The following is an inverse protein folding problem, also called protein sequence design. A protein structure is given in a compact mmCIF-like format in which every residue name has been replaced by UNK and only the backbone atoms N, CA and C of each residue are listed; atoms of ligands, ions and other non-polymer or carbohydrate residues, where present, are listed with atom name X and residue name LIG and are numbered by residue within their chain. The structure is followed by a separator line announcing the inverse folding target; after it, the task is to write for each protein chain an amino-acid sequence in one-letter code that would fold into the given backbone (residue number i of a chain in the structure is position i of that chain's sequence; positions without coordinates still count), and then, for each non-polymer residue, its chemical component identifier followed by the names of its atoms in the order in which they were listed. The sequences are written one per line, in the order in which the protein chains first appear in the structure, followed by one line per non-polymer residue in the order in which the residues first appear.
data_IF_821531535667
#
_entry.id   IF_821531535667
#
_cell.length_a   1.000
_cell.length_b   1.000
_cell.length_c   1.000
_cell.angle_alpha   90.00
_cell.angle_beta   90.00
_cell.angle_gamma   90.00
#
_symmetry.space_group_name_H-M   'P 1'
#
loop_
_entity.id
_entity.type
_entity.pdbx_description
1 polymer ?
#
# COMPACT_ATOMS: atom_id res chain seq x y z
N UNK A 1 -69.24 13.06 -0.44
CA UNK A 1 -68.90 12.37 0.35
C UNK A 1 -67.46 11.58 -0.67
N UNK A 2 -66.37 12.51 -0.14
CA UNK A 2 -65.16 12.14 -0.57
C UNK A 2 -64.31 10.45 0.45
N UNK A 3 -64.70 9.79 -1.33
CA UNK A 3 -63.35 8.38 -0.96
C UNK A 3 -62.62 8.45 -1.27
N UNK A 4 -60.94 9.02 -0.79
CA UNK A 4 -60.13 9.45 -0.94
C UNK A 4 -58.79 7.70 -0.68
N UNK A 5 -58.56 7.24 -1.86
CA UNK A 5 -57.93 6.27 -1.92
C UNK A 5 -56.48 6.22 -1.92
N UNK A 6 -55.82 6.14 -0.82
CA UNK A 6 -54.28 5.72 -0.54
C UNK A 6 -54.09 5.51 -1.42
N UNK A 7 -52.45 5.65 -2.18
CA UNK A 7 -51.60 5.12 -2.73
C UNK A 7 -50.37 4.84 -2.33
N UNK A 8 -50.22 3.93 -1.85
CA UNK A 8 -49.19 4.14 -0.72
C UNK A 8 -47.62 3.44 -1.56
N UNK A 9 -47.22 4.35 -1.60
CA UNK A 9 -45.76 4.58 -2.33
C UNK A 9 -44.54 4.15 -1.98
N UNK A 10 -44.51 2.85 -1.90
CA UNK A 10 -43.40 2.16 -1.20
C UNK A 10 -42.22 2.70 -1.74
N UNK A 11 -41.58 3.71 -0.91
CA UNK A 11 -40.00 4.11 -1.15
C UNK A 11 -39.17 2.95 -0.56
N UNK A 12 -38.92 2.03 -1.60
CA UNK A 12 -37.71 1.41 -1.41
C UNK A 12 -36.35 2.18 -1.28
N UNK A 13 -35.96 2.66 -0.07
CA UNK A 13 -34.57 3.55 0.27
C UNK A 13 -34.09 1.82 -0.14
N UNK A 14 -32.72 2.26 -1.08
CA UNK A 14 -31.37 1.36 -0.91
C UNK A 14 -30.58 1.82 -0.02
N UNK A 15 -30.73 1.13 1.40
CA UNK A 15 -29.68 0.67 2.07
C UNK A 15 -28.33 0.98 1.46
N UNK A 16 -27.48 1.74 1.63
CA UNK A 16 -26.30 2.27 1.39
C UNK A 16 -25.16 1.19 1.90
N UNK A 17 -25.31 0.09 1.80
CA UNK A 17 -24.01 -0.88 2.77
C UNK A 17 -23.01 -0.54 2.45
N UNK A 18 -22.45 0.46 2.99
CA UNK A 18 -21.18 1.03 2.92
C UNK A 18 -20.31 -0.59 3.54
N UNK A 19 -19.89 -1.59 2.21
CA UNK A 19 -18.57 -2.22 2.78
C UNK A 19 -17.33 -1.51 3.09
N UNK A 20 -16.81 -2.17 4.44
CA UNK A 20 -15.48 -1.20 4.87
C UNK A 20 -14.46 -2.42 4.37
N UNK A 21 -13.86 -1.29 3.52
CA UNK A 21 -12.57 -1.81 2.89
C UNK A 21 -11.68 -2.04 3.76
N UNK A 22 -10.92 -2.70 4.22
CA UNK A 22 -9.74 -2.98 5.12
C UNK A 22 -8.60 -1.80 5.12
N UNK A 23 -7.80 -1.68 3.26
CA UNK A 23 -7.45 -0.36 3.36
C UNK A 23 -8.09 -0.01 2.59
N UNK A 24 -8.17 1.71 2.52
CA UNK A 24 -9.02 2.53 2.03
C UNK A 24 -8.18 2.34 0.33
N UNK A 25 -9.33 2.11 -0.33
CA UNK A 25 -9.20 2.17 -1.54
C UNK A 25 -8.47 3.79 -2.36
N UNK A 26 -7.46 3.57 -3.01
CA UNK A 26 -6.50 4.40 -3.86
C UNK A 26 -5.53 5.52 -2.61
N UNK A 27 -5.50 4.86 -1.63
CA UNK A 27 -4.52 5.55 -0.48
C UNK A 27 -3.21 4.76 -0.58
N UNK A 28 -3.56 3.68 -1.12
CA UNK A 28 -2.08 2.90 -1.00
C UNK A 28 -0.85 3.70 -2.34
N UNK A 29 -0.19 4.33 -1.66
CA UNK A 29 1.22 4.85 -2.08
C UNK A 29 2.40 4.97 -1.76
N UNK A 30 3.28 4.97 -2.68
CA UNK A 30 4.78 5.06 -2.48
C UNK A 30 5.65 6.13 -3.22
N UNK A 31 6.87 6.61 -2.38
CA UNK A 31 7.90 7.42 -2.76
C UNK A 31 9.33 7.20 -2.52
N UNK A 32 10.09 7.24 -3.96
CA UNK A 32 11.49 6.96 -3.45
C UNK A 32 12.18 8.31 -3.31
N UNK A 33 12.95 7.75 -2.41
CA UNK A 33 14.12 9.28 -2.32
C UNK A 33 15.32 8.74 -2.91
N UNK A 34 15.60 7.75 -3.58
CA UNK A 34 16.53 7.91 -3.83
C UNK A 34 17.89 6.91 -3.41
N UNK A 35 17.52 6.26 -2.39
CA UNK A 35 17.89 5.52 -1.81
C UNK A 35 16.77 4.35 -1.07
N UNK A 36 16.23 4.76 -0.34
CA UNK A 36 14.98 4.09 -0.17
C UNK A 36 13.63 4.08 -0.84
N UNK A 37 12.89 3.33 -0.44
CA UNK A 37 10.89 3.56 -1.11
C UNK A 37 10.22 3.41 0.39
N UNK A 38 9.39 4.53 0.59
CA UNK A 38 8.70 4.69 1.58
C UNK A 38 6.96 4.18 1.17
N UNK A 39 6.61 3.38 1.57
CA UNK A 39 5.00 2.84 1.25
C UNK A 39 4.25 3.67 2.14
N UNK A 40 3.05 4.31 2.05
CA UNK A 40 2.01 4.58 2.77
C UNK A 40 0.59 4.35 2.31
N UNK A 41 -0.44 3.50 3.67
CA UNK A 41 -1.58 3.35 3.15
C UNK A 41 -2.07 3.73 4.71
N UNK A 42 -3.59 3.73 3.91
CA UNK A 42 -4.83 3.93 5.33
C UNK A 42 -5.49 3.06 5.41
N UNK A 43 -5.67 2.48 6.86
CA UNK A 43 -6.72 1.79 7.37
C UNK A 43 -7.84 2.05 7.19
N UNK A 44 -9.43 1.78 7.16
CA UNK A 44 -10.40 1.97 7.89
C UNK A 44 -11.07 0.80 9.08
N UNK A 45 -10.83 -0.27 8.24
CA UNK A 45 -11.57 -1.41 9.43
C UNK A 45 -10.16 -2.73 9.52
N UNK A 46 -10.43 -2.72 10.46
CA UNK A 46 -8.85 -3.81 10.91
C UNK A 46 -9.23 -5.60 11.55
N UNK A 47 -10.72 -5.48 11.84
CA UNK A 47 -11.41 -6.96 11.92
C UNK A 47 -10.88 -7.52 11.61
N UNK A 48 -10.10 -8.75 12.55
CA UNK A 48 -9.72 -9.77 12.21
C UNK A 48 -8.42 -9.85 11.26
N UNK A 49 -7.57 -8.76 11.52
CA UNK A 49 -6.63 -8.36 10.22
C UNK A 49 -5.58 -8.66 11.87
N UNK A 50 -4.32 -9.86 10.82
CA UNK A 50 -3.33 -10.05 11.84
C UNK A 50 -2.08 -9.16 11.76
N UNK A 51 -1.62 -8.81 10.26
CA UNK A 51 -0.85 -8.63 10.10
C UNK A 51 -0.94 -7.59 8.74
N UNK A 52 0.24 -6.68 7.88
CA UNK A 52 0.03 -6.19 6.89
C UNK A 52 1.44 -7.18 6.12
N UNK A 53 1.38 -7.75 5.58
CA UNK A 53 2.79 -8.23 4.68
C UNK A 53 3.41 -7.48 3.61
N UNK A 54 4.04 -6.92 3.34
CA UNK A 54 4.71 -5.78 2.35
C UNK A 54 5.42 -7.03 1.18
N UNK A 55 4.76 -7.05 -0.06
CA UNK A 55 5.89 -7.67 -0.91
C UNK A 55 5.98 -6.88 -1.65
N UNK A 56 7.16 -7.50 -2.80
CA UNK A 56 8.35 -6.50 -3.33
C UNK A 56 8.11 -7.34 -4.38
N UNK A 57 8.44 -7.21 -6.04
CA UNK A 57 9.09 -7.70 -6.96
C UNK A 57 10.12 -6.46 -7.96
N UNK A 58 11.12 -7.13 -8.45
CA UNK A 58 12.10 -6.13 -9.00
C UNK A 58 11.69 -6.23 -10.34
N UNK A 59 11.59 -5.00 -10.99
CA UNK A 59 10.60 -4.57 -13.00
C UNK A 59 9.32 -5.34 -13.23
N UNK A 60 8.75 -5.37 -14.02
CA UNK A 60 6.92 -6.09 -14.20
C UNK A 60 6.93 -7.27 -14.32
N UNK A 61 7.91 -7.96 -14.22
CA UNK A 61 8.34 -10.15 -14.33
C UNK A 61 8.67 -10.82 -12.75
N UNK A 62 8.61 -12.34 -12.61
CA UNK A 62 8.88 -12.34 -12.16
C UNK A 62 7.94 -12.65 -10.40
N UNK A 63 8.70 -13.12 -9.77
CA UNK A 63 7.69 -13.33 -8.26
C UNK A 63 7.93 -12.52 -7.39
N UNK A 64 6.29 -12.01 -6.22
CA UNK A 64 6.37 -10.97 -5.60
C UNK A 64 7.34 -11.45 -4.14
N UNK A 65 8.02 -11.54 -3.74
CA UNK A 65 8.98 -11.58 -2.01
C UNK A 65 8.09 -10.72 -0.77
N UNK A 66 8.43 -11.39 0.15
CA UNK A 66 8.06 -10.63 1.58
C UNK A 66 9.15 -10.07 1.68
N UNK A 67 9.01 -8.60 1.94
CA UNK A 67 10.05 -7.71 2.13
C UNK A 67 10.11 -7.49 3.80
N UNK A 68 9.31 -7.90 4.44
CA UNK A 68 8.57 -7.00 5.68
C UNK A 68 7.34 -6.95 6.69
N UNK A 69 6.83 -6.70 7.29
CA UNK A 69 5.44 -7.03 7.66
C UNK A 69 5.35 -5.44 9.41
N UNK A 70 4.03 -5.01 9.16
CA UNK A 70 3.87 -4.33 9.92
C UNK A 70 2.56 -4.77 10.89
N UNK A 71 2.51 -4.66 12.09
CA UNK A 71 1.56 -5.26 12.81
C UNK A 71 0.52 -4.01 12.61
N UNK A 72 -0.85 -4.77 13.26
CA UNK A 72 -2.23 -4.10 13.02
C UNK A 72 -1.97 -2.86 14.58
N UNK A 73 -2.22 -1.45 14.72
CA UNK A 73 -2.68 -0.73 15.24
C UNK A 73 -3.88 -0.03 15.65
N UNK A 74 -4.82 -0.61 14.81
CA UNK A 74 -5.81 0.16 14.28
C UNK A 74 -6.31 1.03 13.01
N UNK A 75 -7.45 1.85 13.19
CA UNK A 75 -7.51 2.24 11.55
C UNK A 75 -7.09 3.45 11.60
N UNK A 76 -5.84 3.31 10.79
CA UNK A 76 -4.75 4.46 10.88
C UNK A 76 -3.98 4.74 9.56
N UNK A 77 -3.10 6.12 9.63
CA UNK A 77 -2.12 6.14 8.39
C UNK A 77 -0.45 4.82 8.82
N UNK A 78 -0.40 4.18 8.17
CA UNK A 78 0.67 3.07 8.22
C UNK A 78 1.92 3.54 7.24
N UNK A 79 3.17 3.43 7.66
CA UNK A 79 4.47 3.71 7.01
C UNK A 79 5.29 2.31 6.59
N UNK A 80 5.64 1.98 5.54
CA UNK A 80 6.80 1.04 5.87
C UNK A 80 7.93 1.74 4.60
N UNK A 81 9.38 1.30 5.07
CA UNK A 81 10.04 1.89 4.57
C UNK A 81 11.26 0.86 4.14
N UNK A 82 11.39 0.53 2.92
CA UNK A 82 12.12 -0.67 2.28
C UNK A 82 13.77 0.03 1.70
N UNK A 83 14.24 -0.24 2.93
CA UNK A 83 15.79 0.13 3.13
C UNK A 83 16.20 -0.90 2.09
N UNK A 84 16.30 -1.98 1.57
CA UNK A 84 16.86 -2.81 0.61
C UNK A 84 16.80 -2.61 -0.72
N UNK A 85 15.84 -1.25 -1.06
CA UNK A 85 16.02 -0.97 -2.97
C UNK A 85 17.36 -0.43 -3.11
N UNK A 86 18.63 -0.78 -2.93
CA UNK A 86 20.17 -0.31 -2.93
C UNK A 86 20.81 -0.62 -4.33
N UNK A 87 19.84 -1.50 -4.95
CA UNK A 87 20.17 -1.93 -6.48
C UNK A 87 19.80 -0.83 -7.72
N UNK A 88 21.10 -0.30 -7.79
CA UNK A 88 21.55 0.53 -8.49
C UNK A 88 21.39 0.41 -10.01
N UNK A 89 21.28 -1.31 -10.47
CA UNK A 89 20.73 -1.58 -11.23
C UNK A 89 19.18 -1.67 -12.16
N UNK A 90 18.56 -1.45 -11.11
CA UNK A 90 16.93 -1.87 -11.16
C UNK A 90 16.40 -0.06 -10.91
N UNK A 91 15.66 0.19 -11.67
CA UNK A 91 15.12 1.19 -11.95
C UNK A 91 13.56 0.75 -11.91
N UNK A 92 13.05 -0.01 -11.99
CA UNK A 92 11.76 -0.38 -11.29
C UNK A 92 11.06 -1.53 -10.04
N UNK A 93 10.23 -0.88 -9.51
CA UNK A 93 9.90 -1.88 -8.05
C UNK A 93 8.28 -2.12 -8.48
N UNK A 94 7.77 -3.00 -8.02
CA UNK A 94 6.53 -3.21 -7.86
C UNK A 94 6.46 -3.59 -6.63
N UNK A 95 5.41 -3.03 -5.61
CA UNK A 95 4.85 -3.08 -4.27
C UNK A 95 3.31 -3.50 -3.77
N UNK A 96 3.17 -4.60 -3.08
CA UNK A 96 1.53 -4.89 -3.14
C UNK A 96 1.89 -5.42 -1.26
N UNK A 97 0.59 -5.15 -0.84
CA UNK A 97 0.63 -5.72 0.56
C UNK A 97 -0.66 -6.63 0.78
N UNK A 98 0.02 -7.71 1.28
CA UNK A 98 -0.87 -8.69 1.53
C UNK A 98 -1.35 -8.54 2.84
N UNK A 99 -2.30 -8.84 3.30
CA UNK A 99 -3.63 -8.81 4.49
C UNK A 99 -3.76 -10.22 5.06
N UNK A 100 -2.71 -10.18 6.02
CA UNK A 100 -3.26 -11.46 7.03
C UNK A 100 -4.22 -11.80 7.66
N UNK A 101 -5.29 -12.58 8.03
CA UNK A 101 -6.54 -12.45 9.20
C UNK A 101 -5.76 -13.62 9.95
N UNK A 102 -5.98 -13.03 11.15
CA UNK A 102 -6.29 -14.04 12.09
C UNK A 102 -7.14 -15.04 12.88
N UNK A 103 -8.30 -14.71 12.14
CA UNK A 103 -8.74 -16.07 11.87
C UNK A 103 -9.04 -16.76 10.79
N UNK A 104 -7.42 -16.73 10.10
CA UNK A 104 -7.20 -17.93 9.54
C UNK A 104 -8.31 -17.89 7.78
N UNK A 105 -8.85 -16.76 7.86
CA UNK A 105 -9.39 -16.72 6.29
C UNK A 105 -7.98 -16.62 5.22
N UNK A 106 -8.58 -16.56 4.05
CA UNK A 106 -7.59 -16.73 2.92
C UNK A 106 -7.08 -15.40 2.86
N UNK A 107 -5.44 -15.13 2.53
CA UNK A 107 -5.09 -13.76 2.51
C UNK A 107 -5.50 -12.43 1.32
N UNK A 108 -5.73 -11.05 1.70
CA UNK A 108 -6.39 -10.45 0.68
C UNK A 108 -4.87 -9.48 -0.02
N UNK A 109 -4.65 -9.51 -1.41
CA UNK A 109 -3.63 -8.57 -1.68
C UNK A 109 -4.37 -7.34 -2.53
N UNK A 110 -3.54 -5.91 -2.40
CA UNK A 110 -3.89 -4.68 -2.74
C UNK A 110 -3.10 -5.08 -4.19
N UNK A 111 -4.27 -3.24 -4.73
CA UNK A 111 -3.45 -3.63 -6.46
C UNK A 111 -2.28 -3.21 -6.04
N UNK A 112 -1.19 -3.90 -7.56
CA UNK A 112 -0.17 -3.68 -7.05
C UNK A 112 0.29 -2.35 -7.74
N UNK A 113 1.10 -1.63 -7.01
CA UNK A 113 1.92 -0.39 -7.26
C UNK A 113 2.92 0.03 -7.69
N UNK A 114 3.26 0.80 -9.34
CA UNK A 114 4.41 0.19 -9.73
C UNK A 114 5.45 1.85 -9.13
N UNK A 115 6.47 2.05 -9.16
CA UNK A 115 7.75 2.57 -8.53
C UNK A 115 9.05 2.99 -9.23
N UNK A 116 9.12 3.75 -9.34
CA UNK A 116 10.66 4.35 -10.29
C UNK A 116 11.37 4.54 -9.51
N UNK A 117 12.83 3.55 -9.35
CA UNK A 117 13.55 4.07 -8.31
C UNK A 117 15.00 3.95 -9.15
N UNK A 118 15.28 5.48 -8.62
CA UNK A 118 16.88 6.03 -9.85
C UNK A 118 17.66 6.18 -8.99
N UNK A 119 18.81 5.93 -8.10
CA UNK A 119 19.78 5.88 -7.61
C UNK A 119 20.71 7.25 -7.91
N UNK A 120 20.38 8.73 -7.92
CA UNK A 120 21.57 9.90 -8.11
C UNK A 120 22.67 9.06 -7.74
N UNK A 121 24.00 8.96 -8.92
CA UNK A 121 25.17 8.74 -8.36
C UNK A 121 26.13 10.05 -7.70
N UNK A 122 25.50 11.90 -8.21
CA UNK A 122 25.95 12.27 -7.96
C UNK A 122 27.03 12.88 -6.38
N UNK A 123 26.13 11.93 -5.22
CA UNK A 123 25.98 12.37 -3.88
C UNK A 123 27.42 11.65 -3.99
N UNK A 124 28.03 11.07 -4.02
CA UNK A 124 29.04 9.90 -3.33
C UNK A 124 30.54 10.26 -4.15
N UNK A 125 30.90 11.13 -5.46
CA UNK A 125 32.08 11.39 -5.78
C UNK A 125 32.83 12.53 -5.07
N UNK A 126 32.02 13.87 -4.34
CA UNK A 126 32.39 14.43 -3.69
C UNK A 126 33.09 14.46 -2.51
N UNK A 127 33.49 12.87 -1.89
CA UNK A 127 34.13 12.07 -0.84
C UNK A 127 35.06 11.86 -1.45
N UNK A 128 35.66 11.26 -2.63
CA UNK A 128 36.18 10.77 -3.55
C UNK A 128 37.56 11.80 -4.10
N UNK A 129 37.10 12.91 -4.34
CA UNK A 129 37.90 13.42 -5.30
C UNK A 129 38.09 15.10 -4.68
N UNK A 130 37.86 14.72 -3.11
CA UNK A 130 38.67 16.08 -1.99
C UNK A 130 39.69 15.04 -1.37
N UNK A 131 39.71 13.56 -1.92
CA UNK A 131 41.34 12.84 -1.40
C UNK A 131 42.31 12.61 -2.28
N UNK A 132 41.84 13.14 -3.27
CA UNK A 132 43.45 13.13 -4.34
C UNK A 132 43.88 14.63 -4.90
N UNK A 133 43.83 15.31 -4.28
CA UNK A 133 44.17 16.90 -4.25
C UNK A 133 45.01 17.12 -2.76
N UNK A 134 45.65 16.03 -2.55
CA UNK A 134 46.42 16.34 -1.17
C UNK A 134 47.79 15.63 -1.66
#
# INVERSE_FOLDING_TARGET
MRRLTYLLLLCVVPWAFAQSEIIKSGSFQASSDGINVTLHWITEDETNVARFEIERRTGTEGEFMSIGSVGVKGPSLYEFVDYSALNKAVTLYQYRIKIIFSNGANPIYTTTLTVSHTVSGVRRTWGSIKAMFR
#
